data_IF_568655960733
#
_entry.id   IF_568655960733
#
_cell.length_a   1.000
_cell.length_b   1.000
_cell.length_c   1.000
_cell.angle_alpha   90.00
_cell.angle_beta   90.00
_cell.angle_gamma   90.00
#
_symmetry.space_group_name_H-M   'P 1'
#
loop_
_entity.id
_entity.type
_entity.pdbx_description
1 polymer ?
#
# COMPACT_ATOMS: atom_id res chain seq x y z
N UNK A 1 15.09 -9.95 -10.09
CA UNK A 1 15.73 -8.69 -10.66
C UNK A 1 16.65 -8.67 -12.15
N UNK A 2 16.21 -7.62 -12.67
CA UNK A 2 17.03 -7.95 -13.95
C UNK A 2 18.03 -6.53 -14.41
N UNK A 3 17.45 -5.63 -13.81
CA UNK A 3 18.36 -4.50 -13.26
C UNK A 3 18.49 -3.36 -12.56
N UNK A 4 19.96 -3.04 -12.00
CA UNK A 4 19.47 -1.62 -11.07
C UNK A 4 20.56 -0.38 -12.06
N UNK A 5 20.08 0.61 -11.20
CA UNK A 5 20.04 1.85 -11.73
C UNK A 5 20.77 2.76 -10.82
N UNK A 6 22.08 3.53 -10.63
CA UNK A 6 22.46 4.73 -9.62
C UNK A 6 21.40 6.11 -10.11
N UNK A 7 22.06 6.67 -9.22
CA UNK A 7 21.55 7.88 -9.02
C UNK A 7 22.21 8.58 -10.05
N UNK A 8 22.86 8.36 -11.09
CA UNK A 8 23.35 9.23 -12.52
C UNK A 8 22.98 8.28 -13.46
N UNK A 9 22.01 7.59 -13.44
CA UNK A 9 21.32 6.73 -14.57
C UNK A 9 22.44 5.33 -15.22
N UNK A 10 23.18 5.01 -14.42
CA UNK A 10 24.55 3.98 -15.08
C UNK A 10 24.35 2.69 -14.44
N UNK A 11 24.36 1.99 -15.14
CA UNK A 11 24.02 0.30 -14.68
C UNK A 11 24.82 -0.35 -13.74
N UNK A 12 24.87 -0.01 -12.86
CA UNK A 12 25.91 -0.79 -11.66
C UNK A 12 25.53 -2.63 -11.93
N UNK A 13 26.79 -3.59 -11.47
CA UNK A 13 26.11 -4.86 -11.68
C UNK A 13 25.90 -4.81 -9.77
N UNK A 14 26.51 -4.03 -9.40
CA UNK A 14 26.28 -4.88 -7.69
C UNK A 14 26.15 -3.50 -7.13
N UNK A 15 25.10 -3.07 -5.85
CA UNK A 15 25.03 -1.81 -5.14
C UNK A 15 25.56 -2.25 -4.03
N UNK A 16 26.45 -1.47 -3.27
CA UNK A 16 27.10 -1.65 -1.72
C UNK A 16 25.86 -0.72 -0.84
N UNK A 17 26.32 -1.06 0.82
CA UNK A 17 25.66 -0.64 1.86
C UNK A 17 25.41 0.90 1.18
N UNK A 18 23.98 1.97 1.57
CA UNK A 18 24.27 3.29 2.08
C UNK A 18 24.02 3.85 0.18
N UNK A 19 24.07 3.27 -0.86
CA UNK A 19 24.10 3.61 -2.12
C UNK A 19 22.22 3.24 -2.59
N UNK A 20 22.09 4.59 -3.10
CA UNK A 20 20.57 4.61 -3.83
C UNK A 20 20.35 4.04 -4.79
N UNK A 21 19.57 2.94 -5.50
CA UNK A 21 19.55 2.30 -6.27
C UNK A 21 18.11 2.27 -6.48
N UNK A 22 17.74 2.34 -8.34
CA UNK A 22 16.33 1.87 -8.80
C UNK A 22 16.50 1.03 -8.99
N UNK A 23 15.58 -0.49 -8.84
CA UNK A 23 15.64 -2.05 -9.08
C UNK A 23 14.42 -2.00 -9.72
N UNK A 24 14.91 -2.98 -11.36
CA UNK A 24 14.47 -3.05 -11.89
C UNK A 24 13.84 -4.74 -11.95
N UNK A 25 12.68 -5.08 -12.56
CA UNK A 25 12.18 -6.64 -12.50
C UNK A 25 11.76 -7.30 -11.38
N UNK A 26 11.94 -6.41 -10.34
CA UNK A 26 10.92 -7.33 -9.20
C UNK A 26 9.04 -7.76 -9.68
N UNK A 27 8.62 -8.86 -9.12
CA UNK A 27 7.29 -9.25 -9.50
C UNK A 27 6.33 -8.57 -8.88
N UNK A 28 6.74 -7.32 -8.00
CA UNK A 28 5.74 -6.16 -7.29
C UNK A 28 6.48 -5.29 -6.93
N UNK A 29 5.74 -3.94 -6.42
CA UNK A 29 6.60 -2.64 -6.26
C UNK A 29 6.15 -3.07 -4.50
N UNK A 30 7.51 -3.04 -3.57
CA UNK A 30 7.42 -3.01 -2.07
C UNK A 30 6.76 -1.40 -1.43
N UNK A 31 6.37 -2.00 -0.55
CA UNK A 31 5.68 -0.43 0.27
C UNK A 31 7.20 0.46 1.00
N UNK A 32 7.08 1.58 0.86
CA UNK A 32 7.93 2.44 1.76
C UNK A 32 8.54 1.69 3.25
N UNK A 33 9.62 1.16 3.65
CA UNK A 33 10.15 0.77 5.13
C UNK A 33 9.59 -0.46 4.56
N UNK A 34 9.17 -1.04 3.53
CA UNK A 34 9.74 -2.79 3.84
C UNK A 34 11.05 -3.12 3.66
N UNK A 35 11.47 -4.17 4.30
CA UNK A 35 12.65 -4.93 4.63
C UNK A 35 13.13 -5.63 3.72
N UNK A 36 14.36 -5.09 2.76
CA UNK A 36 15.01 -5.65 1.69
C UNK A 36 15.72 -6.82 2.17
N UNK A 37 15.69 -8.18 1.33
CA UNK A 37 16.55 -9.25 1.98
C UNK A 37 17.23 -9.95 1.45
N UNK A 38 18.27 -10.14 0.90
CA UNK A 38 19.17 -10.70 -0.24
C UNK A 38 19.40 -12.48 0.08
N UNK A 39 19.07 -13.30 -0.40
CA UNK A 39 19.03 -14.72 -0.18
C UNK A 39 20.00 -14.86 -1.24
N UNK A 40 20.50 -16.13 -1.15
CA UNK A 40 21.38 -17.38 -2.05
C UNK A 40 20.28 -17.97 -3.13
N UNK A 41 19.52 -18.35 -2.62
CA UNK A 41 18.32 -19.65 -3.49
C UNK A 41 17.20 -18.77 -3.58
N UNK A 42 16.71 -18.71 -5.03
CA UNK A 42 15.95 -18.14 -5.21
C UNK A 42 14.50 -18.61 -5.10
N UNK A 43 14.05 -20.04 -5.45
CA UNK A 43 13.42 -20.72 -4.44
C UNK A 43 12.81 -20.41 -2.84
N UNK A 44 13.75 -19.96 -2.33
CA UNK A 44 13.48 -19.56 -0.10
C UNK A 44 13.55 -18.25 -0.64
N UNK A 45 13.71 -17.01 -1.65
CA UNK A 45 12.95 -16.09 -1.67
C UNK A 45 11.63 -15.61 -1.97
N UNK A 46 11.12 -16.74 -2.88
CA UNK A 46 9.96 -16.91 -3.91
C UNK A 46 9.10 -17.47 -2.28
N UNK A 47 9.78 -18.57 -1.65
CA UNK A 47 8.74 -19.19 -0.33
C UNK A 47 8.47 -17.39 0.65
N UNK A 48 9.28 -17.18 0.81
CA UNK A 48 9.42 -16.38 1.81
C UNK A 48 8.72 -14.86 1.87
N UNK A 49 8.33 -14.52 0.19
CA UNK A 49 8.00 -13.62 -0.39
C UNK A 49 6.37 -13.76 -0.21
N UNK A 50 6.35 -15.18 -0.66
CA UNK A 50 4.53 -15.88 -0.75
C UNK A 50 4.00 -15.71 0.56
N UNK A 51 5.01 -16.54 1.85
CA UNK A 51 4.81 -16.34 2.97
C UNK A 51 4.00 -14.56 3.73
N UNK A 52 4.90 -13.81 3.12
CA UNK A 52 4.89 -12.35 4.16
C UNK A 52 3.70 -11.51 2.95
N UNK A 53 3.37 -11.99 1.86
CA UNK A 53 2.20 -11.81 1.13
C UNK A 53 0.78 -12.35 1.85
N UNK A 54 0.81 -13.36 1.88
CA UNK A 54 -0.19 -14.43 2.70
C UNK A 54 -0.42 -13.34 4.12
N UNK A 55 0.38 -13.48 4.90
CA UNK A 55 0.20 -13.02 6.46
C UNK A 55 -0.26 -11.31 5.82
N UNK A 56 0.13 -10.63 5.24
CA UNK A 56 -0.06 -9.13 4.64
C UNK A 56 -1.68 -9.56 4.28
N UNK A 57 -1.79 -10.49 3.46
CA UNK A 57 -3.13 -10.42 2.83
C UNK A 57 -4.32 -10.83 4.09
N UNK A 58 -3.99 -11.59 5.06
CA UNK A 58 -4.67 -12.24 6.29
C UNK A 58 -4.59 -11.05 6.89
N UNK A 59 -3.75 -10.28 7.55
CA UNK A 59 -3.61 -8.77 8.23
C UNK A 59 -4.94 -8.21 7.66
N UNK A 60 -4.95 -7.78 6.51
CA UNK A 60 -5.53 -6.59 5.90
C UNK A 60 -7.34 -7.41 5.49
N UNK A 61 -7.10 -8.56 5.72
CA UNK A 61 -8.71 -9.04 6.07
C UNK A 61 -9.54 -9.00 7.43
N UNK A 62 -8.49 -9.25 7.97
CA UNK A 62 -8.98 -8.77 9.92
C UNK A 62 -9.05 -7.76 9.81
N UNK A 63 -7.92 -6.60 9.35
CA UNK A 63 -8.67 -4.97 9.66
C UNK A 63 -9.98 -4.93 8.83
N UNK A 64 -9.97 -4.89 7.95
CA UNK A 64 -11.52 -5.21 7.17
C UNK A 64 -12.76 -5.26 7.79
N UNK A 65 -12.47 -6.65 8.20
CA UNK A 65 -13.96 -7.20 9.10
C UNK A 65 -14.06 -6.25 10.74
N UNK A 66 -12.59 -5.84 11.00
CA UNK A 66 -13.29 -4.89 12.26
C UNK A 66 -13.72 -3.85 12.08
N UNK A 67 -13.00 -2.96 10.59
CA UNK A 67 -13.70 -1.80 10.59
C UNK A 67 -15.03 -1.97 9.95
N UNK A 68 -15.35 -2.75 9.60
CA UNK A 68 -16.75 -3.11 8.89
C UNK A 68 -17.72 -3.74 10.11
N UNK A 69 -17.34 -3.84 11.22
CA UNK A 69 -18.03 -4.53 12.47
C UNK A 69 -18.49 -3.10 13.17
N UNK A 70 -17.22 -2.14 13.41
CA UNK A 70 -17.76 -1.18 13.96
C UNK A 70 -17.94 -0.20 13.09
N UNK A 71 -18.09 -0.15 11.92
CA UNK A 71 -19.15 0.76 10.81
C UNK A 71 -20.72 -0.04 11.02
N UNK A 72 -21.19 -1.10 11.22
CA UNK A 72 -22.28 -1.76 11.39
C UNK A 72 -22.49 -1.50 12.83
N UNK A 73 -21.61 -0.93 13.79
CA UNK A 73 -22.22 -1.09 14.92
C UNK A 73 -22.75 0.87 15.66
N UNK A 74 -21.41 1.64 14.76
CA UNK A 74 -22.09 3.00 14.62
C UNK A 74 -22.99 3.37 13.83
N UNK A 75 -23.35 2.65 12.41
CA UNK A 75 -24.96 3.24 12.20
C UNK A 75 -26.04 2.29 12.91
N UNK A 76 -26.09 1.50 13.97
CA UNK A 76 -26.99 0.96 14.52
C UNK A 76 -27.30 1.89 15.84
N UNK A 77 -25.93 2.15 16.32
CA UNK A 77 -26.08 3.37 17.57
C UNK A 77 -26.48 4.68 17.33
N UNK A 78 -25.90 5.08 16.36
CA UNK A 78 -26.05 6.24 15.86
C UNK A 78 -27.26 6.88 14.97
N UNK A 79 -28.34 6.90 15.43
CA UNK A 79 -29.47 8.10 15.16
C UNK A 79 -29.09 9.15 14.28
N UNK A 80 -28.94 9.25 13.34
CA UNK A 80 -29.08 10.72 12.78
C UNK A 80 -27.68 11.78 13.01
N UNK A 81 -26.87 11.95 12.00
CA UNK A 81 -26.21 13.06 11.47
C UNK A 81 -24.32 12.67 10.80
N UNK A 82 -23.74 11.50 11.22
CA UNK A 82 -22.33 11.82 10.43
C UNK A 82 -22.49 11.08 9.11
N UNK A 83 -22.09 12.07 8.20
CA UNK A 83 -21.97 11.82 6.58
C UNK A 83 -21.01 10.76 6.33
N UNK A 84 -20.85 9.78 5.41
CA UNK A 84 -19.60 9.13 5.24
C UNK A 84 -19.47 9.14 3.54
N UNK A 85 -18.08 10.02 3.50
CA UNK A 85 -17.69 10.13 2.58
C UNK A 85 -17.04 9.25 1.96
N UNK A 86 -17.09 8.31 1.20
CA UNK A 86 -16.61 7.14 0.09
C UNK A 86 -15.74 7.57 -0.96
N UNK A 87 -14.09 7.67 -0.69
CA UNK A 87 -13.34 8.13 -2.18
C UNK A 87 -12.71 7.02 -2.38
N UNK A 88 -12.51 7.34 -3.47
CA UNK A 88 -11.50 6.45 -4.67
C UNK A 88 -10.08 7.11 -5.01
N UNK A 89 -9.08 6.93 -4.69
CA UNK A 89 -7.75 7.80 -4.73
C UNK A 89 -7.11 7.03 -5.75
N UNK A 90 -6.21 7.40 -7.01
CA UNK A 90 -5.37 6.98 -7.74
C UNK A 90 -4.29 7.95 -8.08
N UNK A 91 -2.99 8.24 -8.35
CA UNK A 91 -2.11 8.57 -8.23
C UNK A 91 -0.70 8.19 -9.30
N UNK A 92 0.17 8.63 -9.60
CA UNK A 92 1.24 8.69 -10.31
C UNK A 92 2.43 7.50 -10.01
N UNK A 93 2.31 7.58 -8.64
CA UNK A 93 3.03 7.05 -7.64
C UNK A 93 2.59 6.46 -6.43
N UNK A 94 3.52 5.54 -5.86
CA UNK A 94 2.77 4.42 -4.55
C UNK A 94 2.95 5.57 -3.20
N UNK A 95 3.94 6.34 -2.83
CA UNK A 95 4.03 7.63 -1.87
C UNK A 95 2.95 8.63 -2.04
N UNK A 96 2.63 9.21 -2.91
CA UNK A 96 1.66 9.81 -3.56
C UNK A 96 0.13 9.23 -2.79
N UNK A 97 -0.06 7.74 -3.42
CA UNK A 97 -1.18 7.32 -2.60
C UNK A 97 -1.42 7.46 -0.93
N UNK A 98 -0.03 6.94 -0.91
CA UNK A 98 -0.10 6.81 0.72
C UNK A 98 -0.26 7.82 1.37
N UNK A 99 0.61 8.97 0.95
CA UNK A 99 0.12 10.40 1.85
C UNK A 99 -0.84 10.84 1.58
N UNK A 100 -1.72 11.02 0.56
CA UNK A 100 -3.17 11.65 0.00
C UNK A 100 -4.07 10.42 1.00
N UNK A 101 -3.82 9.23 1.19
CA UNK A 101 -4.97 8.41 2.05
C UNK A 101 -4.81 8.66 3.44
N UNK A 102 -3.63 8.88 4.08
CA UNK A 102 -3.16 9.62 5.27
C UNK A 102 -3.70 10.95 5.42
N UNK A 103 -3.60 12.02 4.70
CA UNK A 103 -4.09 13.15 4.74
C UNK A 103 -5.45 13.20 4.64
N UNK A 104 -6.13 12.73 3.87
CA UNK A 104 -7.49 12.29 3.70
C UNK A 104 -8.50 11.68 4.65
N UNK A 105 -7.69 11.30 5.40
CA UNK A 105 -8.29 10.21 6.17
C UNK A 105 -8.42 11.18 7.65
N UNK A 106 -6.86 12.12 7.81
CA UNK A 106 -7.31 12.63 9.11
C UNK A 106 -7.62 14.00 9.22
N UNK A 107 -8.72 14.67 7.89
CA UNK A 107 -9.65 15.52 7.84
C UNK A 107 -11.11 14.95 7.80
N UNK A 108 -11.32 13.76 8.36
CA UNK A 108 -12.49 13.72 8.84
C UNK A 108 -12.79 14.61 10.33
N UNK A 109 -14.03 14.55 10.76
CA UNK A 109 -14.67 15.49 11.73
C UNK A 109 -15.82 14.53 12.26
N UNK A 110 -16.18 15.27 13.37
CA UNK A 110 -17.97 14.66 14.15
C UNK A 110 -19.24 14.83 13.02
N UNK A 111 -18.75 15.08 11.55
CA UNK A 111 -20.28 15.51 11.40
C UNK A 111 -19.92 15.16 9.82
N UNK A 112 -18.57 14.43 9.29
CA UNK A 112 -18.23 13.48 8.46
C UNK A 112 -16.66 12.64 8.42
N UNK A 113 -17.26 11.31 7.88
CA UNK A 113 -16.35 10.48 8.33
C UNK A 113 -15.58 10.48 6.30
N UNK A 114 -14.22 10.82 6.37
CA UNK A 114 -13.83 9.91 5.23
C UNK A 114 -13.77 8.66 5.17
N UNK A 115 -13.98 8.04 4.39
CA UNK A 115 -13.74 6.55 3.92
C UNK A 115 -12.78 6.27 2.20
N UNK A 116 -11.66 5.79 2.32
CA UNK A 116 -11.08 5.71 1.54
C UNK A 116 -11.10 4.31 0.98
N UNK A 117 -12.23 3.67 0.16
CA UNK A 117 -12.49 2.56 -0.68
C UNK A 117 -11.96 1.83 -1.22
N UNK A 118 -10.96 2.76 -2.07
CA UNK A 118 -9.82 1.72 -2.71
C UNK A 118 -8.78 2.96 -3.17
N UNK A 119 -7.79 2.52 -3.32
CA UNK A 119 -6.32 3.34 -3.05
C UNK A 119 -5.54 2.33 -4.16
N UNK A 120 -4.74 3.64 -5.54
CA UNK A 120 -3.63 2.03 -6.09
C UNK A 120 -3.14 3.76 -6.86
N UNK A 121 -1.99 3.16 -7.84
CA UNK A 121 -1.12 3.20 -8.94
C UNK A 121 -1.78 3.33 -10.22
N UNK A 122 -1.72 4.97 -10.89
CA UNK A 122 -2.37 4.56 -12.52
C UNK A 122 -3.19 5.88 -12.44
N UNK A 123 -4.11 5.48 -13.46
CA UNK A 123 -5.28 6.16 -14.38
C UNK A 123 -7.26 5.54 -13.69
N UNK A 124 -7.71 6.06 -13.22
CA UNK A 124 -9.24 5.59 -12.83
C UNK A 124 -9.70 4.33 -14.19
N UNK A 125 -9.91 3.95 -14.09
CA UNK A 125 -10.83 2.76 -14.75
C UNK A 125 -12.05 2.08 -14.28
N UNK A 126 -12.98 1.24 -15.39
CA UNK A 126 -14.00 0.70 -15.32
C UNK A 126 -14.62 0.06 -13.51
N UNK A 127 -13.06 -0.62 -13.56
CA UNK A 127 -13.18 -1.72 -12.67
C UNK A 127 -12.66 -0.89 -11.08
N UNK A 128 -12.44 0.46 -11.21
CA UNK A 128 -12.17 1.21 -9.48
C UNK A 128 -13.41 1.93 -9.29
#
# INVERSE_FOLDING_TARGET
MRALFDETGAQPEQAGPSIPVQVLGLSGVPDAGDDFVVVEDERLAKDVAQQRETKRRESRLVQSAGSRMEDIMATLGKGDGQQVLNLVIKADVQGSVQALSQALVALSNDDIRINVIHSGVGGITESD
#
